data_IF_902154813216
#
_entry.id   IF_902154813216
#
_cell.length_a   1.000
_cell.length_b   1.000
_cell.length_c   1.000
_cell.angle_alpha   90.00
_cell.angle_beta   90.00
_cell.angle_gamma   90.00
#
_symmetry.space_group_name_H-M   'P 1'
#
loop_
_entity.id
_entity.type
_entity.pdbx_description
1 polymer ?
#
# COMPACT_ATOMS: atom_id res chain seq x y z
N UNK A 1 -21.45 5.81 56.18
CA UNK A 1 -21.99 4.78 54.85
C UNK A 1 -22.09 5.48 53.68
N UNK A 2 -20.86 5.70 52.82
CA UNK A 2 -21.16 6.64 52.21
C UNK A 2 -21.04 5.61 50.78
N UNK A 3 -21.65 4.83 49.97
CA UNK A 3 -21.56 4.27 48.64
C UNK A 3 -20.32 4.52 47.77
N UNK A 4 -19.58 4.38 47.38
CA UNK A 4 -19.27 4.86 46.34
C UNK A 4 -19.42 4.46 45.54
N UNK A 5 -20.11 5.55 44.18
CA UNK A 5 -20.58 5.35 42.84
C UNK A 5 -19.51 4.82 42.08
N UNK A 6 -19.43 3.83 42.06
CA UNK A 6 -18.24 2.88 40.44
C UNK A 6 -18.76 3.89 39.35
N UNK A 7 -18.40 5.20 38.98
CA UNK A 7 -18.44 5.14 37.47
C UNK A 7 -18.25 3.99 36.50
N UNK A 8 -18.78 3.78 35.13
CA UNK A 8 -18.67 2.90 34.70
C UNK A 8 -17.04 3.46 33.64
N UNK A 9 -16.38 2.04 33.92
CA UNK A 9 -14.66 2.61 32.91
C UNK A 9 -15.38 2.39 31.65
N UNK A 10 -15.82 3.21 31.51
CA UNK A 10 -15.74 3.79 29.78
C UNK A 10 -14.90 2.62 28.94
N UNK A 11 -14.95 2.04 28.20
CA UNK A 11 -14.40 0.61 27.67
C UNK A 11 -14.13 2.05 26.43
N UNK A 12 -12.15 2.14 25.95
CA UNK A 12 -11.95 3.24 25.60
C UNK A 12 -11.87 2.66 23.92
N UNK A 13 -12.98 3.24 23.59
CA UNK A 13 -13.41 3.35 22.60
C UNK A 13 -12.45 4.56 21.70
N UNK A 14 -12.46 3.64 20.31
CA UNK A 14 -11.22 4.05 19.18
C UNK A 14 -11.80 5.65 18.83
N UNK A 15 -11.04 6.70 19.28
CA UNK A 15 -11.26 8.26 18.03
C UNK A 15 -11.05 7.86 17.12
N UNK A 16 -12.11 7.85 16.12
CA UNK A 16 -11.53 7.92 14.69
C UNK A 16 -11.63 9.51 14.49
N UNK A 17 -11.98 10.29 14.87
CA UNK A 17 -12.21 11.91 14.29
C UNK A 17 -10.56 12.55 15.23
N UNK A 18 -9.61 11.73 15.76
CA UNK A 18 -8.80 12.18 16.06
C UNK A 18 -7.73 12.44 14.98
N UNK A 19 -8.08 11.72 13.44
CA UNK A 19 -7.36 12.25 12.38
C UNK A 19 -7.92 13.07 11.23
N UNK A 20 -9.39 13.67 11.74
CA UNK A 20 -9.75 14.74 11.06
C UNK A 20 -9.33 16.12 11.10
N UNK A 21 -8.08 16.23 11.83
CA UNK A 21 -7.13 17.47 11.65
C UNK A 21 -6.13 17.45 10.87
N UNK A 22 -5.61 18.28 10.48
CA UNK A 22 -4.67 18.10 9.51
C UNK A 22 -3.00 17.93 10.33
N UNK A 23 -3.20 18.55 11.48
CA UNK A 23 -1.95 18.49 12.33
C UNK A 23 -1.47 16.69 12.88
N UNK A 24 -2.92 16.00 12.96
CA UNK A 24 -3.12 14.82 13.62
C UNK A 24 -2.84 13.88 12.47
N UNK A 25 -2.92 13.97 11.47
CA UNK A 25 -3.28 13.18 10.23
C UNK A 25 -1.89 12.71 9.14
N UNK A 26 -1.56 14.36 8.82
CA UNK A 26 -0.10 14.45 8.37
C UNK A 26 0.85 13.78 8.79
N UNK A 27 1.41 13.13 10.17
CA UNK A 27 2.53 12.26 10.71
C UNK A 27 2.22 11.33 9.82
N UNK A 28 1.03 10.31 10.05
CA UNK A 28 0.33 8.82 9.92
C UNK A 28 0.63 9.19 8.25
N UNK A 29 0.43 10.38 7.27
CA UNK A 29 0.36 9.70 5.45
C UNK A 29 1.60 9.71 5.63
N UNK A 30 2.36 10.56 6.23
CA UNK A 30 3.80 10.76 5.18
C UNK A 30 4.41 9.27 6.02
N UNK A 31 4.23 8.77 7.03
CA UNK A 31 4.97 7.51 7.11
C UNK A 31 3.91 6.26 6.34
N UNK A 32 2.77 6.37 6.32
CA UNK A 32 2.36 5.46 5.07
C UNK A 32 2.18 5.47 3.68
N UNK A 33 3.03 7.10 3.49
CA UNK A 33 3.43 7.08 1.71
C UNK A 33 4.47 7.09 1.76
N UNK A 34 5.75 6.72 2.41
CA UNK A 34 6.79 5.87 2.33
C UNK A 34 6.49 4.04 2.54
N UNK A 35 5.48 3.76 2.85
CA UNK A 35 5.62 2.57 3.33
C UNK A 35 4.65 2.07 1.54
N UNK A 36 3.82 2.65 1.15
CA UNK A 36 3.29 2.51 0.17
C UNK A 36 4.01 2.75 -1.24
N UNK A 37 4.55 4.21 -1.11
CA UNK A 37 5.75 4.27 -2.35
C UNK A 37 6.77 3.17 -2.36
N UNK A 38 7.57 2.07 -1.09
CA UNK A 38 8.12 0.82 -0.92
C UNK A 38 7.49 0.01 -1.36
N UNK A 39 6.05 -0.46 -0.93
CA UNK A 39 5.52 -1.28 -1.73
C UNK A 39 5.25 -0.98 -3.34
N UNK A 40 5.08 0.13 -4.02
CA UNK A 40 4.61 0.17 -5.25
C UNK A 40 5.92 0.01 -6.13
N UNK A 41 7.47 0.08 -4.93
CA UNK A 41 8.41 0.12 -6.21
C UNK A 41 8.85 -1.60 -6.57
N UNK A 42 8.55 -2.19 -4.88
CA UNK A 42 8.50 -3.46 -5.15
C UNK A 42 7.55 -4.12 -6.14
N UNK A 43 6.52 -3.43 -6.37
CA UNK A 43 5.59 -4.24 -7.01
C UNK A 43 5.81 -4.09 -8.90
N UNK A 44 6.61 -2.76 -8.85
CA UNK A 44 7.12 -2.67 -10.12
C UNK A 44 8.37 -3.69 -10.71
N UNK A 45 9.04 -3.55 -9.23
CA UNK A 45 10.32 -4.35 -9.86
C UNK A 45 9.92 -5.47 -10.15
N UNK A 46 8.84 -5.94 -9.28
CA UNK A 46 8.64 -7.80 -9.54
C UNK A 46 7.93 -7.70 -11.32
N UNK A 47 7.01 -7.14 -11.28
CA UNK A 47 6.17 -6.79 -12.99
C UNK A 47 7.28 -6.45 -14.19
N UNK A 48 8.28 -5.51 -13.80
CA UNK A 48 9.59 -5.97 -14.45
C UNK A 48 10.22 -6.98 -14.64
N UNK A 49 10.31 -7.72 -13.72
CA UNK A 49 11.05 -9.27 -13.45
C UNK A 49 10.56 -9.91 -14.13
N UNK A 50 9.37 -10.42 -14.37
CA UNK A 50 8.01 -11.03 -14.88
C UNK A 50 7.78 -10.50 -16.50
N UNK A 51 7.92 -9.40 -17.13
CA UNK A 51 7.88 -9.08 -18.17
C UNK A 51 9.01 -9.55 -18.95
N UNK A 52 10.04 -9.06 -18.31
CA UNK A 52 11.55 -9.61 -18.74
C UNK A 52 11.95 -10.69 -18.81
N UNK A 53 12.15 -11.87 -17.51
CA UNK A 53 12.38 -12.95 -17.69
C UNK A 53 11.74 -13.79 -17.48
N UNK A 54 10.41 -13.61 -17.37
CA UNK A 54 9.29 -15.03 -17.07
C UNK A 54 8.64 -15.25 -18.38
N UNK A 55 8.12 -13.79 -19.16
CA UNK A 55 7.58 -13.85 -19.77
C UNK A 55 7.97 -14.72 -21.42
N UNK A 56 7.04 -15.54 -21.97
CA UNK A 56 7.24 -16.16 -22.93
C UNK A 56 8.09 -15.64 -24.20
N UNK A 57 8.49 -16.10 -24.97
CA UNK A 57 9.01 -15.41 -26.41
C UNK A 57 8.16 -16.01 -27.23
N UNK A 58 7.71 -15.39 -28.57
CA UNK A 58 7.41 -16.23 -29.66
C UNK A 58 8.18 -16.13 -30.93
N UNK A 59 7.73 -17.31 -31.72
CA UNK A 59 8.58 -17.90 -32.17
C UNK A 59 9.43 -17.61 -33.39
N UNK A 60 8.58 -15.89 -33.74
CA UNK A 60 8.90 -15.15 -35.07
C UNK A 60 9.70 -13.55 -34.53
N UNK A 61 9.09 -13.36 -33.09
CA UNK A 61 9.57 -11.98 -32.55
C UNK A 61 11.02 -12.58 -31.57
N UNK A 62 11.02 -13.57 -31.16
CA UNK A 62 11.95 -14.25 -30.35
C UNK A 62 12.00 -13.60 -29.17
N UNK A 63 13.24 -13.09 -28.74
CA UNK A 63 12.82 -12.41 -26.73
C UNK A 63 12.07 -10.99 -26.91
N UNK A 64 12.57 -10.39 -28.42
CA UNK A 64 11.56 -9.27 -28.14
C UNK A 64 10.16 -9.16 -27.92
N UNK A 65 9.48 -10.06 -28.14
CA UNK A 65 7.95 -10.37 -27.69
C UNK A 65 7.48 -10.05 -26.36
N UNK A 66 8.69 -10.14 -25.91
CA UNK A 66 8.76 -10.01 -24.01
C UNK A 66 8.29 -8.66 -23.66
N UNK A 67 8.54 -7.82 -24.43
CA UNK A 67 8.17 -6.14 -24.18
C UNK A 67 6.90 -5.65 -24.27
N UNK A 68 5.74 -6.61 -25.06
CA UNK A 68 4.44 -6.00 -25.22
C UNK A 68 3.74 -6.24 -23.39
N UNK A 69 4.95 -7.30 -22.88
CA UNK A 69 4.22 -7.34 -21.53
C UNK A 69 4.39 -6.73 -20.67
N UNK A 70 5.28 -5.76 -20.69
CA UNK A 70 5.36 -4.58 -20.05
C UNK A 70 4.66 -3.04 -21.02
N UNK A 71 5.04 -3.43 -21.85
CA UNK A 71 4.31 -1.90 -22.36
C UNK A 71 2.63 -1.80 -22.67
N UNK A 72 2.14 -3.04 -23.11
CA UNK A 72 0.59 -2.75 -23.00
C UNK A 72 -0.39 -2.78 -21.88
N UNK A 73 0.18 -3.59 -20.65
CA UNK A 73 -0.46 -2.73 -19.03
C UNK A 73 0.20 -1.43 -18.85
N UNK A 74 1.43 -0.90 -19.27
CA UNK A 74 1.71 0.50 -18.89
C UNK A 74 1.41 1.42 -19.85
N UNK A 75 0.40 1.76 -21.24
CA UNK A 75 0.24 2.28 -21.81
C UNK A 75 -1.47 2.26 -21.26
#
# INVERSE_FOLDING_TARGET
MQTGVQQPEAGAAVNWFKYSSPQSFFPLAEKLAFWFGALALVACAAGLYIGFFRAPTDAQQGEAYRIIFIHVPAA
#
